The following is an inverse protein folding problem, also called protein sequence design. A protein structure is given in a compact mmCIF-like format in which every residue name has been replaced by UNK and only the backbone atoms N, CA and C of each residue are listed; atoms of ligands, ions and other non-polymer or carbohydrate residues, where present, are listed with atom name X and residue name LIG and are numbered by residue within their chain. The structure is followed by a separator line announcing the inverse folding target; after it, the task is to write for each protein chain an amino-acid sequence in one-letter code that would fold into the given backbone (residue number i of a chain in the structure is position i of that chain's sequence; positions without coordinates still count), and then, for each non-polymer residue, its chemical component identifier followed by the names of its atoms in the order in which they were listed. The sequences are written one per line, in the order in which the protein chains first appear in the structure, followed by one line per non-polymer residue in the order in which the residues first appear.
data_IF_366127017875
#
_entry.id   IF_366127017875
#
_cell.length_a   1.000
_cell.length_b   1.000
_cell.length_c   1.000
_cell.angle_alpha   90.00
_cell.angle_beta   90.00
_cell.angle_gamma   90.00
#
_symmetry.space_group_name_H-M   'P 1'
#
loop_
_entity.id
_entity.type
_entity.pdbx_description
1 polymer ?
#
# COMPACT_ATOMS: atom_id res chain seq x y z
N UNK A 1 -9.73 28.45 11.41
CA UNK A 1 -9.82 27.15 11.95
C UNK A 1 -10.93 26.58 10.99
N UNK A 2 -10.90 26.82 9.65
CA UNK A 2 -11.92 25.61 9.14
C UNK A 2 -11.58 25.29 7.66
N UNK A 3 -10.18 25.70 7.11
CA UNK A 3 -9.25 25.08 5.93
C UNK A 3 -8.70 23.91 6.24
N UNK A 4 -7.76 23.63 7.91
CA UNK A 4 -7.18 22.83 7.74
C UNK A 4 -7.73 21.15 8.24
N UNK A 5 -8.86 21.32 9.10
CA UNK A 5 -9.92 20.46 9.36
C UNK A 5 -10.25 19.96 7.98
N UNK A 6 -10.65 20.43 7.04
CA UNK A 6 -11.27 20.02 5.80
C UNK A 6 -9.92 19.43 5.15
N UNK A 7 -8.82 19.73 4.95
CA UNK A 7 -7.57 19.10 4.18
C UNK A 7 -7.07 18.01 5.10
N UNK A 8 -7.24 17.80 6.27
CA UNK A 8 -7.28 16.68 7.08
C UNK A 8 -8.24 15.48 7.04
N UNK A 9 -9.16 16.14 6.74
CA UNK A 9 -10.45 14.97 6.43
C UNK A 9 -10.43 14.82 4.69
N UNK A 10 -10.09 15.41 3.54
CA UNK A 10 -9.27 15.41 2.49
C UNK A 10 -8.98 14.60 2.27
N UNK A 11 -7.20 14.59 3.14
CA UNK A 11 -6.17 13.59 2.50
C UNK A 11 -6.41 12.12 4.07
N UNK A 12 -7.34 12.20 4.73
CA UNK A 12 -7.62 10.90 4.96
C UNK A 12 -8.44 9.80 4.12
N UNK A 13 -9.53 10.78 3.59
CA UNK A 13 -10.22 10.20 2.52
C UNK A 13 -9.57 9.33 1.05
N UNK A 14 -8.20 10.35 0.53
CA UNK A 14 -7.57 10.05 -0.20
C UNK A 14 -6.70 8.95 0.59
N UNK A 15 -6.34 8.80 1.37
CA UNK A 15 -5.63 7.34 2.06
C UNK A 15 -6.42 6.43 1.81
N UNK A 16 -7.50 6.40 2.23
CA UNK A 16 -8.54 5.52 2.39
C UNK A 16 -9.09 4.99 0.76
N UNK A 17 -9.24 5.74 0.10
CA UNK A 17 -9.48 5.62 -1.72
C UNK A 17 -8.40 4.86 -2.47
N UNK A 18 -6.93 5.05 -1.72
CA UNK A 18 -6.10 4.70 -2.31
C UNK A 18 -6.47 2.92 -1.67
N UNK A 19 -6.18 3.24 -0.63
CA UNK A 19 -6.66 1.65 0.13
C UNK A 19 -7.63 0.83 -0.35
N UNK A 20 -8.79 1.30 -0.72
CA UNK A 20 -10.27 0.57 -1.92
C UNK A 20 -9.47 -0.34 -3.08
N UNK A 21 -8.92 0.65 -3.52
CA UNK A 21 -8.81 0.94 -5.02
C UNK A 21 -7.07 -0.43 -5.40
N UNK A 22 -6.53 -0.27 -4.37
CA UNK A 22 -5.54 -1.03 -4.49
C UNK A 22 -6.02 -2.79 -3.87
N UNK A 23 -6.89 -3.19 -3.24
CA UNK A 23 -7.00 -3.94 -2.77
C UNK A 23 -7.77 -5.09 -3.88
N UNK A 24 -8.98 -3.45 -4.57
CA UNK A 24 -9.65 -4.36 -5.41
C UNK A 24 -9.25 -4.77 -6.48
N UNK A 25 -8.08 -3.78 -6.91
CA UNK A 25 -6.50 -4.18 -8.23
C UNK A 25 -6.47 -5.37 -7.43
N UNK A 26 -6.10 -5.80 -6.34
CA UNK A 26 -5.58 -7.04 -5.77
C UNK A 26 -6.49 -8.04 -6.53
N UNK A 27 -7.61 -8.20 -6.18
CA UNK A 27 -9.37 -8.72 -5.96
C UNK A 27 -9.06 -9.27 -7.37
N UNK A 28 -8.86 -7.98 -7.97
CA UNK A 28 -9.00 -8.03 -10.01
C UNK A 28 -8.25 -9.19 -10.55
N UNK A 29 -7.05 -9.20 -9.91
CA UNK A 29 -6.18 -9.26 -10.79
C UNK A 29 -5.73 -11.31 -10.26
N UNK A 30 -6.21 -11.20 -8.76
CA UNK A 30 -6.85 -12.73 -8.43
C UNK A 30 -7.89 -13.86 -8.79
N UNK A 31 -9.01 -13.20 -9.00
CA UNK A 31 -10.21 -13.60 -8.77
C UNK A 31 -10.95 -13.97 -10.48
N UNK A 32 -10.55 -12.88 -11.17
CA UNK A 32 -11.00 -12.51 -12.66
C UNK A 32 -9.75 -12.81 -13.44
N UNK A 33 -8.68 -12.11 -13.24
CA UNK A 33 -7.54 -12.57 -14.24
C UNK A 33 -6.87 -13.79 -13.67
N UNK A 34 -6.89 -14.64 -12.54
CA UNK A 34 -6.45 -15.96 -12.16
C UNK A 34 -5.19 -16.07 -11.89
N UNK A 35 -4.72 -14.75 -11.14
CA UNK A 35 -2.89 -14.20 -11.85
C UNK A 35 -2.53 -15.28 -9.78
N UNK A 36 -2.10 -16.25 -10.02
CA UNK A 36 -1.95 -16.64 -8.49
C UNK A 36 -0.90 -15.65 -7.31
N UNK A 37 -1.15 -15.26 -6.71
CA UNK A 37 -0.13 -14.47 -5.69
C UNK A 37 1.15 -15.54 -4.87
N UNK A 38 1.74 -14.80 -5.87
CA UNK A 38 3.35 -15.34 -4.88
C UNK A 38 3.37 -14.98 -3.11
N UNK A 39 4.35 -15.59 -2.67
CA UNK A 39 4.64 -15.27 -1.28
C UNK A 39 4.42 -13.45 -0.69
N UNK A 40 5.33 -13.07 -1.42
CA UNK A 40 5.63 -11.54 -1.57
C UNK A 40 4.09 -10.87 -1.51
N UNK A 41 3.74 -11.04 -2.48
CA UNK A 41 1.93 -10.43 -2.57
C UNK A 41 1.66 -10.92 -1.55
N UNK A 42 1.23 -11.61 -1.48
CA UNK A 42 0.46 -12.16 0.20
C UNK A 42 0.73 -11.24 1.14
N UNK A 43 2.21 -11.25 1.52
CA UNK A 43 2.69 -10.42 2.95
C UNK A 43 1.93 -9.13 1.88
N UNK A 44 2.20 -8.71 1.46
CA UNK A 44 1.76 -7.30 0.54
C UNK A 44 0.19 -7.09 1.02
N UNK A 45 -0.82 -7.93 0.61
CA UNK A 45 -2.52 -8.26 0.93
C UNK A 45 -2.05 -8.20 2.36
N UNK A 46 -1.86 -8.87 3.27
CA UNK A 46 -1.44 -8.89 4.98
C UNK A 46 -2.10 -7.58 5.41
N UNK A 47 -1.02 -6.55 4.82
CA UNK A 47 -0.85 -5.21 5.09
C UNK A 47 -1.53 -4.53 4.50
N UNK A 48 -2.04 -4.83 3.51
CA UNK A 48 -2.55 -3.59 2.63
C UNK A 48 -4.10 -3.30 3.07
N UNK A 49 -4.72 -4.99 3.01
CA UNK A 49 -6.58 -5.38 2.99
C UNK A 49 -6.87 -4.04 4.21
N UNK A 50 -6.14 -4.45 5.71
CA UNK A 50 -6.96 -3.91 7.05
C UNK A 50 -6.87 -2.22 6.53
N UNK A 51 -5.85 -1.53 5.91
CA UNK A 51 -6.54 -0.14 6.04
C UNK A 51 -7.38 -0.06 5.31
N UNK A 52 -8.23 -0.61 4.53
CA UNK A 52 -9.19 -0.21 4.21
C UNK A 52 -10.43 0.25 5.21
N UNK A 53 -10.08 -0.93 6.17
CA UNK A 53 -11.21 -0.71 7.39
C UNK A 53 -10.43 0.08 8.41
N UNK A 54 -9.64 0.04 8.96
CA UNK A 54 -8.68 0.85 9.75
C UNK A 54 -8.96 2.48 9.24
N UNK A 55 -8.97 3.00 8.32
CA UNK A 55 -8.81 4.41 7.82
C UNK A 55 -10.37 4.24 7.12
N UNK A 56 -11.21 3.58 7.23
CA UNK A 56 -12.68 3.81 7.02
C UNK A 56 -13.23 4.15 8.45
N UNK A 57 -12.93 3.26 9.31
CA UNK A 57 -13.36 3.62 10.85
C UNK A 57 -12.91 5.23 11.35
N UNK A 58 -12.05 5.55 10.92
CA UNK A 58 -10.38 7.01 11.48
C UNK A 58 -11.94 8.14 10.78
N UNK A 59 -12.66 7.69 9.46
CA UNK A 59 -13.19 8.76 8.82
C UNK A 59 -14.18 8.95 9.63
N UNK A 60 -15.10 7.74 10.03
CA UNK A 60 -16.39 7.66 10.44
C UNK A 60 -16.08 8.53 12.12
N UNK A 61 -14.96 8.01 12.86
CA UNK A 61 -14.93 8.00 14.60
C UNK A 61 -14.19 9.44 14.49
N UNK A 62 -13.87 10.33 13.27
CA UNK A 62 -12.82 11.28 13.39
C UNK A 62 -11.55 11.20 14.00
N UNK A 63 -11.10 10.17 14.00
CA UNK A 63 -10.30 9.58 14.86
C UNK A 63 -8.44 9.65 14.07
N UNK A 64 -7.94 11.08 14.06
CA UNK A 64 -7.30 11.16 13.64
C UNK A 64 -5.68 10.16 14.24
N UNK A 65 -5.61 9.95 15.32
CA UNK A 65 -4.22 9.07 15.78
C UNK A 65 -4.17 8.14 14.93
N UNK A 66 -4.92 7.01 14.81
CA UNK A 66 -4.88 6.34 13.37
C UNK A 66 -3.75 6.31 12.87
N UNK A 67 -3.47 7.33 12.08
CA UNK A 67 -2.75 8.09 11.00
C UNK A 67 -1.14 7.42 11.35
N UNK A 68 -1.33 7.60 12.65
CA UNK A 68 0.45 6.80 13.73
C UNK A 68 0.49 5.89 12.67
N UNK A 69 -0.19 4.93 13.23
CA UNK A 69 -0.38 3.40 12.49
C UNK A 69 -0.24 3.06 11.41
N UNK A 70 -0.97 3.93 10.16
CA UNK A 70 -1.33 3.69 9.33
C UNK A 70 0.04 3.87 8.26
N UNK A 71 1.12 5.20 9.20
CA UNK A 71 2.21 5.56 8.34
C UNK A 71 3.26 4.50 8.68
N UNK A 72 3.64 3.90 9.99
CA UNK A 72 4.38 3.12 10.19
C UNK A 72 4.45 1.74 8.96
N UNK A 73 2.77 1.33 9.34
CA UNK A 73 2.49 0.15 8.46
C UNK A 73 2.79 0.00 7.03
N UNK A 74 2.07 1.23 6.52
CA UNK A 74 2.70 1.14 5.14
C UNK A 74 3.97 2.33 4.53
N UNK A 75 5.09 2.53 5.70
CA UNK A 75 6.09 2.12 5.35
C UNK A 75 6.92 1.08 5.07
N UNK A 76 6.48 0.01 6.19
CA UNK A 76 6.99 -1.48 5.87
C UNK A 76 6.40 -2.32 4.55
N UNK A 77 5.04 -1.84 4.21
CA UNK A 77 4.55 -2.45 2.95
C UNK A 77 5.42 -1.28 1.98
N UNK A 78 5.48 -0.79 1.82
CA UNK A 78 6.52 0.01 0.86
C UNK A 78 7.68 -0.36 0.87
N UNK A 79 8.82 -0.68 1.74
CA UNK A 79 9.71 -1.45 2.37
C UNK A 79 9.42 -3.17 1.23
N UNK A 80 9.04 -4.25 1.27
CA UNK A 80 8.33 -5.62 0.90
C UNK A 80 7.88 -5.13 -0.56
N UNK A 81 7.18 -3.93 -1.03
CA UNK A 81 6.85 -3.80 -2.30
C UNK A 81 7.93 -3.17 -3.38
N UNK A 82 9.12 -2.63 -2.67
CA UNK A 82 10.48 -2.08 -3.27
C UNK A 82 11.21 -3.55 -3.37
N UNK A 83 11.50 -4.18 -2.46
CA UNK A 83 12.10 -5.71 -2.80
C UNK A 83 11.81 -6.24 -3.79
N UNK A 84 10.34 -6.33 -3.39
CA UNK A 84 9.63 -7.34 -4.57
C UNK A 84 9.81 -6.75 -5.80
N UNK A 85 9.73 -5.47 -6.29
CA UNK A 85 9.95 -4.81 -7.54
C UNK A 85 11.58 -4.88 -8.02
N UNK A 86 12.40 -4.73 -7.29
CA UNK A 86 13.72 -4.98 -7.62
C UNK A 86 13.99 -6.20 -7.79
N UNK A 87 12.98 -7.70 -6.98
CA UNK A 87 13.56 -8.97 -7.68
C UNK A 87 13.26 -9.12 -9.17
N UNK A 88 11.76 -8.23 -9.46
CA UNK A 88 11.36 -8.64 -10.86
C UNK A 88 12.54 -8.15 -11.78
N UNK A 89 13.16 -6.49 -11.25
CA UNK A 89 13.57 -5.80 -12.36
C UNK A 89 15.32 -6.23 -12.73
N UNK A 90 15.72 -6.18 -11.21
CA UNK A 90 17.07 -6.27 -11.17
C UNK A 90 17.49 -8.05 -11.32
N UNK A 91 18.73 -8.04 -11.88
CA UNK A 91 18.82 -9.54 -12.33
C UNK A 91 19.84 -9.94 -10.95
N UNK A 92 20.81 -9.23 -10.81
CA UNK A 92 21.02 -9.37 -9.24
C UNK A 92 20.85 -9.74 -8.16
N UNK A 93 19.44 -9.23 -8.10
CA UNK A 93 18.78 -9.88 -6.70
C UNK A 93 17.76 -10.76 -7.28
N UNK A 94 17.81 -11.70 -8.35
CA UNK A 94 16.34 -12.70 -8.95
C UNK A 94 17.45 -13.64 -8.40
N UNK A 95 19.01 -13.73 -8.70
CA UNK A 95 19.79 -15.06 -8.94
C UNK A 95 19.61 -15.74 -7.06
N UNK A 96 20.01 -14.20 -6.63
CA UNK A 96 19.65 -14.93 -5.11
C UNK A 96 18.76 -15.27 -4.41
N UNK A 97 17.11 -14.80 -5.09
CA UNK A 97 15.48 -15.47 -4.72
C UNK A 97 16.00 -17.15 -4.79
N UNK A 98 15.02 -17.23 -3.50
CA UNK A 98 15.15 -18.85 -3.15
C UNK A 98 13.42 -18.91 -3.67
N UNK A 99 13.30 -19.85 -4.54
CA UNK A 99 11.60 -19.92 -5.03
C UNK A 99 10.63 -20.59 -4.29
N UNK A 100 10.49 -19.83 -3.03
CA UNK A 100 9.63 -20.49 -2.26
C UNK A 100 8.40 -20.09 -2.37
N UNK A 101 7.38 -21.33 -2.75
CA UNK A 101 6.10 -21.29 -3.00
C UNK A 101 6.38 -21.92 -4.04
N UNK A 102 4.77 -22.21 -4.77
CA UNK A 102 4.13 -22.77 -6.37
C UNK A 102 4.39 -22.12 -6.97
N UNK A 103 4.56 -20.21 -7.18
CA UNK A 103 4.54 -19.79 -8.18
C UNK A 103 5.97 -19.04 -7.59
N UNK A 104 6.80 -18.35 -8.30
CA UNK A 104 7.84 -17.61 -8.36
C UNK A 104 7.63 -15.76 -8.20
N UNK A 105 8.09 -15.22 -7.33
CA UNK A 105 8.52 -14.10 -7.21
C UNK A 105 9.04 -13.20 -7.67
N UNK A 106 9.62 -13.76 -8.82
CA UNK A 106 10.46 -12.90 -10.09
C UNK A 106 9.31 -12.71 -11.16
N UNK A 107 8.43 -13.91 -11.11
CA UNK A 107 7.22 -14.05 -12.28
C UNK A 107 6.61 -12.41 -12.31
N UNK A 108 6.28 -11.73 -13.61
CA UNK A 108 6.14 -10.47 -13.78
C UNK A 108 4.32 -10.77 -15.22
N UNK A 109 3.74 -11.05 -14.09
CA UNK A 109 1.81 -11.27 -14.86
C UNK A 109 1.89 -9.98 -15.71
N UNK A 110 2.02 -8.74 -14.97
CA UNK A 110 1.87 -7.62 -16.15
C UNK A 110 3.29 -6.54 -16.12
N UNK A 111 3.38 -6.60 -17.08
CA UNK A 111 4.33 -5.49 -17.85
C UNK A 111 4.33 -4.49 -18.23
N UNK A 112 3.31 -3.53 -18.09
CA UNK A 112 2.94 -2.05 -18.71
C UNK A 112 3.91 -1.21 -19.18
N UNK A 113 4.19 -0.67 -20.22
CA UNK A 113 5.31 0.22 -20.49
C UNK A 113 6.91 -0.41 -19.65
N UNK A 114 6.91 -1.66 -19.86
CA UNK A 114 8.60 -2.03 -19.69
C UNK A 114 9.03 -1.78 -17.60
N UNK A 115 7.80 -0.91 -17.21
CA UNK A 115 8.01 -1.06 -16.05
C UNK A 115 7.13 -0.94 -15.25
N UNK A 116 5.52 -0.58 -15.54
CA UNK A 116 4.35 -1.28 -14.24
C UNK A 116 4.09 -2.48 -14.21
N UNK A 117 4.66 -2.92 -12.33
CA UNK A 117 4.30 -4.09 -12.50
C UNK A 117 3.24 -4.07 -11.73
N UNK A 118 2.67 -5.29 -11.27
CA UNK A 118 1.88 -5.47 -9.78
C UNK A 118 2.68 -5.28 -7.98
N UNK A 119 4.05 -5.19 -8.02
CA UNK A 119 4.58 -4.35 -7.08
C UNK A 119 4.50 -3.29 -7.03
N UNK A 120 4.56 -2.79 -8.10
CA UNK A 120 5.39 -1.28 -8.28
C UNK A 120 4.03 -0.65 -8.22
N UNK A 121 2.34 -0.96 -8.22
CA UNK A 121 1.43 -0.86 -8.04
C UNK A 121 1.06 -0.55 -6.59
N UNK A 122 1.55 -1.80 -6.27
CA UNK A 122 1.34 -1.74 -4.75
C UNK A 122 1.68 -0.25 -3.84
N UNK A 123 3.05 -0.27 -4.35
CA UNK A 123 4.61 0.47 -3.81
C UNK A 123 3.68 1.95 -3.86
N UNK A 124 3.06 2.32 -5.10
CA UNK A 124 2.22 3.69 -5.39
C UNK A 124 1.73 3.98 -4.08
N UNK A 125 0.76 2.72 -4.00
CA UNK A 125 -0.97 2.89 -2.99
C UNK A 125 -0.02 2.99 -1.79
N UNK A 126 0.57 2.31 -1.16
CA UNK A 126 1.65 1.96 0.28
C UNK A 126 2.58 3.92 0.09
N UNK A 127 2.93 3.90 -0.68
CA UNK A 127 3.57 5.43 -0.39
C UNK A 127 2.94 6.50 -0.54
N UNK A 128 1.41 6.92 -1.69
CA UNK A 128 -0.01 7.48 -1.05
C UNK A 128 0.11 7.83 0.06
N UNK A 129 -0.47 6.39 1.07
CA UNK A 129 -1.10 6.14 2.21
C UNK A 129 -0.29 7.03 3.28
N UNK A 130 1.33 6.54 3.06
CA UNK A 130 2.35 6.89 3.96
C UNK A 130 2.32 8.33 4.48
N UNK A 131 2.21 8.72 2.90
CA UNK A 131 2.29 10.69 2.69
C UNK A 131 1.21 11.30 3.49
N UNK A 132 -0.25 10.52 3.38
CA UNK A 132 -0.66 11.08 3.68
C UNK A 132 -1.26 11.10 4.98
N UNK A 133 -0.82 10.22 5.77
CA UNK A 133 -0.48 9.60 7.19
C UNK A 133 0.14 9.90 8.39
N UNK A 134 1.44 10.78 7.53
CA UNK A 134 2.31 11.70 7.54
C UNK A 134 1.98 12.96 7.70
N UNK A 135 1.38 13.42 6.84
CA UNK A 135 0.99 14.96 6.97
C UNK A 135 0.18 14.83 7.98
N UNK A 136 -1.26 13.91 7.95
CA UNK A 136 -2.16 14.00 9.05
C UNK A 136 -1.83 14.61 10.88
N UNK A 137 -0.74 12.99 11.14
CA UNK A 137 0.33 12.93 11.61
C UNK A 137 1.01 14.19 12.58
N UNK A 138 1.45 14.72 11.11
CA UNK A 138 2.35 16.21 11.78
C UNK A 138 1.02 17.38 11.96
N UNK A 139 -0.23 17.34 11.57
CA UNK A 139 -0.84 18.13 11.64
C UNK A 139 -2.17 17.88 12.64
N UNK A 140 -1.89 17.29 13.37
CA UNK A 140 -2.85 16.33 14.20
C UNK A 140 -2.14 17.05 15.83
N UNK A 141 -0.76 16.76 15.44
CA UNK A 141 0.25 17.56 16.84
C UNK A 141 -0.20 18.79 17.03
N UNK A 142 -0.33 19.82 16.05
CA UNK A 142 -0.45 21.14 15.88
C UNK A 142 -2.00 21.53 16.29
N UNK A 143 -2.85 20.52 16.25
CA UNK A 143 -4.50 20.76 16.72
C UNK A 143 -4.65 20.40 17.91
N UNK A 144 -3.58 19.21 18.32
CA UNK A 144 -4.29 18.86 19.45
C UNK A 144 -3.06 19.88 20.84
N UNK A 145 -1.82 20.32 20.59
CA UNK A 145 -1.19 21.52 21.35
C UNK A 145 -2.04 22.86 21.30
#
# INVERSE_FOLDING_TARGET
MNNTKRSVENLLFAAWAASIIAMFGSLYFSEIKQYEPCALCWYQRIIMYPFTIILGIAIIRKDYWISFYTMILSAIGAFISTYHYLIQKVSFFSDHTLACGRVPCTGQYINVFGFITIPFLALTAFIIIFICSYIIWTRSKEVAA
#
